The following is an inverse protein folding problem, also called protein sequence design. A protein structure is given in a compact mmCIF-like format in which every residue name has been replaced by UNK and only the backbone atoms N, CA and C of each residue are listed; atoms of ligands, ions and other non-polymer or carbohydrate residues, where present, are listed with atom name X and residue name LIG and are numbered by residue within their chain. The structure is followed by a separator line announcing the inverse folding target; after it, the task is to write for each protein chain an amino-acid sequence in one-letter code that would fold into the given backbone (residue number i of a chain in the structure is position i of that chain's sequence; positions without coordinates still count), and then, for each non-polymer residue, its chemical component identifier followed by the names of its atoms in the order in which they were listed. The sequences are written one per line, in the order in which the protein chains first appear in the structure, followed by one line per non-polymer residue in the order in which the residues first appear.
data_IF_812810185264
#
_entry.id   IF_812810185264
#
_cell.length_a   1.000
_cell.length_b   1.000
_cell.length_c   1.000
_cell.angle_alpha   90.00
_cell.angle_beta   90.00
_cell.angle_gamma   90.00
#
_symmetry.space_group_name_H-M   'P 1'
#
loop_
_entity.id
_entity.type
_entity.pdbx_description
1 polymer ?
#
# COMPACT_ATOMS: atom_id res chain seq x y z
N UNK A 1 -35.10 23.46 5.26
CA UNK A 1 -34.84 22.19 4.04
C UNK A 1 -33.56 21.95 4.48
N UNK A 2 -33.62 20.45 5.36
CA UNK A 2 -32.96 19.48 6.16
C UNK A 2 -31.60 19.40 4.80
N UNK A 3 -30.40 19.50 5.15
CA UNK A 3 -29.27 19.50 4.53
C UNK A 3 -29.12 17.68 4.49
N UNK A 4 -29.81 17.50 3.32
CA UNK A 4 -29.31 16.21 2.77
C UNK A 4 -27.58 15.47 2.92
N UNK A 5 -27.64 15.06 4.37
CA UNK A 5 -26.30 13.72 4.56
C UNK A 5 -25.82 12.97 3.86
N UNK A 6 -24.99 13.24 2.66
CA UNK A 6 -24.39 12.92 1.61
C UNK A 6 -23.96 11.52 1.86
N UNK A 7 -25.11 10.68 1.53
CA UNK A 7 -24.50 9.19 2.24
C UNK A 7 -23.24 8.86 1.37
N UNK A 8 -22.30 8.40 2.43
CA UNK A 8 -20.91 8.49 2.22
C UNK A 8 -20.96 7.10 1.61
N UNK A 9 -20.99 7.43 0.07
CA UNK A 9 -20.33 6.12 -0.84
C UNK A 9 -19.78 5.57 -0.51
N UNK A 10 -19.84 4.09 -0.11
CA UNK A 10 -18.84 3.06 0.61
C UNK A 10 -17.94 2.78 -0.71
N UNK A 11 -17.00 3.11 0.34
CA UNK A 11 -15.87 2.98 -1.04
C UNK A 11 -15.05 1.38 -0.03
N UNK A 12 -14.89 0.26 -0.45
CA UNK A 12 -14.30 -1.11 -0.39
C UNK A 12 -12.83 -0.93 -1.04
N UNK A 13 -11.68 -1.28 -0.29
CA UNK A 13 -10.45 -1.87 -0.65
C UNK A 13 -9.89 -3.21 -0.72
N UNK A 14 -9.77 -3.48 -1.98
CA UNK A 14 -9.21 -5.09 -2.10
C UNK A 14 -7.70 -5.06 -2.30
N UNK A 15 -7.05 -5.51 -1.51
CA UNK A 15 -5.43 -5.93 -2.45
C UNK A 15 -5.43 -7.26 -3.40
N UNK A 16 -4.89 -6.86 -4.35
CA UNK A 16 -5.22 -7.56 -5.70
C UNK A 16 -3.97 -8.42 -5.31
N UNK A 17 -2.76 -8.07 -5.06
CA UNK A 17 -1.63 -8.50 -4.77
C UNK A 17 -0.42 -7.29 -4.05
N UNK A 18 0.23 -8.27 -3.42
CA UNK A 18 1.77 -7.30 -2.96
C UNK A 18 2.78 -8.39 -3.22
N UNK A 19 3.51 -7.49 -3.22
CA UNK A 19 5.34 -8.16 -3.21
C UNK A 19 5.70 -6.89 -1.78
N UNK A 20 7.04 -7.63 -1.03
CA UNK A 20 7.55 -6.83 0.03
C UNK A 20 8.89 -7.16 -0.09
N UNK A 21 9.86 -6.54 0.29
CA UNK A 21 11.22 -6.52 0.33
C UNK A 21 11.36 -5.91 1.82
N UNK A 22 12.48 -7.19 2.46
CA UNK A 22 12.65 -6.62 4.40
C UNK A 22 14.15 -5.73 3.75
N UNK A 23 14.51 -4.74 4.73
CA UNK A 23 15.62 -3.58 5.03
C UNK A 23 15.88 -3.38 6.50
N UNK A 24 17.81 -3.02 6.84
CA UNK A 24 17.92 -3.14 8.11
C UNK A 24 17.71 -3.54 8.73
N UNK A 25 17.24 -3.72 10.20
CA UNK A 25 16.90 -4.12 11.30
C UNK A 25 15.33 -4.94 11.14
N UNK A 26 14.57 -4.30 10.60
CA UNK A 26 12.92 -4.61 11.17
C UNK A 26 12.53 -3.61 9.74
N UNK A 27 12.36 -3.59 9.02
CA UNK A 27 11.55 -2.15 8.00
C UNK A 27 11.02 -3.42 6.61
N UNK A 28 10.36 -3.03 6.05
CA UNK A 28 9.96 -3.45 5.18
C UNK A 28 9.60 -2.15 3.87
N UNK A 29 9.73 -3.01 2.56
CA UNK A 29 8.85 -1.82 1.82
C UNK A 29 8.08 -2.90 1.20
N UNK A 30 5.98 -2.60 1.00
CA UNK A 30 5.76 -3.31 0.08
C UNK A 30 5.56 -2.57 -1.08
N UNK A 31 5.02 -3.15 -2.27
CA UNK A 31 4.00 -2.60 -3.49
C UNK A 31 3.59 -3.28 -3.63
N UNK A 32 1.73 -2.61 -3.92
CA UNK A 32 0.64 -3.97 -3.84
C UNK A 32 -0.10 -2.91 -5.06
N UNK A 33 -0.51 -4.04 -5.59
CA UNK A 33 -2.00 -3.43 -6.31
C UNK A 33 -3.30 -3.87 -5.85
N UNK A 34 -3.69 -2.53 -5.87
CA UNK A 34 -5.28 -2.43 -4.83
C UNK A 34 -6.40 -2.26 -5.54
N UNK A 35 -7.51 -2.52 -4.80
CA UNK A 35 -9.02 -2.19 -5.87
C UNK A 35 -9.70 -1.14 -4.99
N UNK A 36 -10.15 0.03 -5.48
CA UNK A 36 -11.38 0.47 -4.74
C UNK A 36 -12.47 0.48 -5.63
N UNK A 37 -13.35 -0.34 -4.88
CA UNK A 37 -14.59 -0.68 -5.20
C UNK A 37 -16.03 0.03 -4.54
N UNK A 38 -16.33 0.75 -5.41
CA UNK A 38 -17.83 1.83 -5.00
C UNK A 38 -19.12 1.42 -6.10
N UNK A 39 -20.42 1.93 -5.81
CA UNK A 39 -21.29 1.68 -6.61
C UNK A 39 -20.94 2.17 -7.96
N UNK A 40 -20.33 3.06 -8.39
CA UNK A 40 -19.97 3.62 -9.85
C UNK A 40 -19.52 3.01 -10.44
N UNK A 41 -18.46 2.06 -9.67
CA UNK A 41 -17.27 1.16 -10.25
C UNK A 41 -16.29 0.70 -10.08
N UNK A 42 -14.80 0.25 -10.42
CA UNK A 42 -13.73 0.02 -9.97
C UNK A 42 -12.51 0.22 -10.47
N UNK A 43 -12.21 0.92 -9.63
CA UNK A 43 -10.40 1.58 -9.80
C UNK A 43 -9.44 0.87 -9.16
N UNK A 44 -8.30 0.36 -9.97
CA UNK A 44 -7.00 -0.49 -9.66
C UNK A 44 -6.27 0.96 -9.30
N UNK A 45 -5.03 0.35 -8.29
CA UNK A 45 -3.98 1.45 -8.22
C UNK A 45 -2.79 0.78 -7.54
N UNK A 46 -1.59 1.47 -8.06
CA UNK A 46 -0.52 0.83 -7.04
C UNK A 46 0.01 1.54 -5.67
N UNK A 47 -0.26 1.14 -4.97
CA UNK A 47 -0.26 1.46 -3.30
C UNK A 47 1.53 0.85 -3.12
N UNK A 48 2.46 1.88 -2.81
CA UNK A 48 3.31 1.95 -2.06
C UNK A 48 3.87 2.26 -0.79
N UNK A 49 3.85 1.17 -0.23
CA UNK A 49 3.95 1.56 1.54
C UNK A 49 5.35 1.48 2.47
N UNK A 50 5.48 2.03 3.63
CA UNK A 50 6.94 0.97 4.34
C UNK A 50 6.24 0.83 5.52
N UNK A 51 6.45 -0.16 6.47
CA UNK A 51 6.26 -0.86 7.66
C UNK A 51 7.76 -0.86 8.11
N UNK A 52 7.27 -1.40 9.43
CA UNK A 52 8.07 -2.58 10.37
C UNK A 52 7.58 -3.05 11.05
N UNK A 53 8.45 -4.53 11.54
CA UNK A 53 7.85 -5.54 12.42
C UNK A 53 8.02 -5.67 13.40
N UNK A 54 7.13 -5.67 14.78
CA UNK A 54 7.78 -5.33 15.86
C UNK A 54 8.24 -7.18 16.38
N UNK A 55 8.50 -6.91 17.93
CA UNK A 55 9.34 -8.39 17.90
C UNK A 55 8.11 -9.23 18.76
N UNK A 56 6.80 -9.19 18.56
CA UNK A 56 5.59 -10.13 18.67
C UNK A 56 5.37 -10.95 17.17
N UNK A 57 6.14 -10.56 16.03
CA UNK A 57 5.81 -10.60 14.78
C UNK A 57 4.88 -9.46 14.08
N UNK A 58 3.93 -8.36 14.75
CA UNK A 58 2.89 -7.62 14.67
C UNK A 58 3.27 -6.33 13.55
N UNK A 59 3.09 -6.30 12.78
CA UNK A 59 3.58 -5.35 11.50
C UNK A 59 2.76 -3.99 11.83
N UNK A 60 3.33 -3.01 11.84
CA UNK A 60 2.87 -1.39 11.45
C UNK A 60 3.59 -0.61 10.17
N UNK A 61 2.96 -0.04 9.64
CA UNK A 61 2.63 0.83 8.59
C UNK A 61 3.03 1.91 9.05
N UNK A 62 4.07 2.81 7.94
CA UNK A 62 4.09 4.46 8.63
C UNK A 62 3.73 5.19 7.38
N UNK A 63 3.04 5.98 8.34
CA UNK A 63 2.69 7.36 7.35
C UNK A 63 3.23 8.04 6.02
N UNK A 64 4.86 7.62 6.13
CA UNK A 64 5.50 8.02 5.77
C UNK A 64 6.58 7.43 4.52
N UNK A 65 6.72 7.19 3.12
CA UNK A 65 7.24 6.94 2.32
C UNK A 65 9.11 6.80 2.17
N UNK A 66 9.77 6.58 2.96
CA UNK A 66 11.56 6.92 2.66
C UNK A 66 12.46 5.91 2.60
N UNK A 67 12.61 5.85 1.45
CA UNK A 67 13.61 4.99 0.53
C UNK A 67 15.21 4.91 1.16
N UNK A 68 15.90 3.43 1.45
CA UNK A 68 17.00 4.03 1.87
C UNK A 68 17.92 4.14 0.34
N UNK A 69 19.08 4.51 0.02
CA UNK A 69 20.01 4.73 -0.95
C UNK A 69 20.59 3.31 -1.26
N UNK A 70 19.62 2.56 -1.04
CA UNK A 70 20.08 0.63 -1.36
C UNK A 70 20.05 0.20 -3.02
N UNK A 71 20.59 -0.94 -3.46
CA UNK A 71 20.46 -0.91 -4.93
C UNK A 71 19.38 -1.93 -5.06
N UNK A 72 19.35 -2.72 -4.06
CA UNK A 72 18.35 -3.73 -4.05
C UNK A 72 17.23 -3.33 -3.87
N UNK A 73 16.71 -2.56 -3.12
CA UNK A 73 15.56 -1.58 -2.63
C UNK A 73 15.37 -0.97 -3.47
N UNK A 74 16.17 -0.44 -4.57
CA UNK A 74 15.91 0.68 -5.84
C UNK A 74 15.17 -0.67 -7.04
N UNK A 75 15.89 -1.49 -7.55
CA UNK A 75 15.71 -2.52 -7.98
C UNK A 75 14.48 -3.43 -7.82
N UNK A 76 14.30 -3.30 -6.65
CA UNK A 76 12.50 -4.21 -6.50
C UNK A 76 11.30 -2.73 -6.65
N UNK A 77 11.39 -1.82 -6.39
CA UNK A 77 10.82 -0.99 -6.75
C UNK A 77 10.53 -0.27 -8.29
N UNK A 78 11.09 -0.83 -8.98
CA UNK A 78 11.45 -0.49 -10.34
C UNK A 78 10.99 -1.62 -10.91
N UNK A 79 11.25 -3.10 -10.92
CA UNK A 79 10.81 -4.03 -11.28
C UNK A 79 9.39 -4.15 -10.97
N UNK A 80 9.10 -3.92 -9.67
CA UNK A 80 7.37 -4.53 -9.41
C UNK A 80 6.59 -3.19 -10.00
N UNK A 81 6.77 -1.91 -10.21
CA UNK A 81 5.90 -0.83 -10.81
C UNK A 81 5.13 -1.18 -11.85
N UNK A 82 5.70 -1.49 -13.08
CA UNK A 82 5.46 -1.78 -14.28
C UNK A 82 4.76 -3.42 -14.27
N UNK A 83 4.81 -4.25 -13.55
CA UNK A 83 4.45 -5.74 -13.51
C UNK A 83 3.53 -6.15 -12.80
N UNK A 84 3.13 -5.19 -11.73
CA UNK A 84 1.94 -5.62 -10.49
C UNK A 84 0.58 -4.96 -11.24
#
# INVERSE_FOLDING_TARGET
MERDKGASRKVEFETVASERIAFGKNNFLEVARKRAISEDGATEFLSISRGYTLRDGSERYKNTITIPDDEEIMEFIIEKLPDL
#
